data_IF_402408486156
#
_entry.id   IF_402408486156
#
_cell.length_a   1.000
_cell.length_b   1.000
_cell.length_c   1.000
_cell.angle_alpha   90.00
_cell.angle_beta   90.00
_cell.angle_gamma   90.00
#
_symmetry.space_group_name_H-M   'P 1'
#
loop_
_entity.id
_entity.type
_entity.pdbx_description
1 polymer ?
#
# COMPACT_ATOMS: atom_id res chain seq x y z
N UNK A 1 -32.36 40.84 -53.83
CA UNK A 1 -31.33 41.27 -53.32
C UNK A 1 -31.21 41.90 -51.83
N UNK A 2 -30.65 41.92 -50.76
CA UNK A 2 -29.46 41.61 -50.59
C UNK A 2 -29.16 41.02 -48.97
N UNK A 3 -28.35 40.22 -48.81
CA UNK A 3 -28.22 39.45 -47.60
C UNK A 3 -27.54 40.10 -46.88
N UNK A 4 -27.23 40.26 -45.26
CA UNK A 4 -26.54 41.04 -44.72
C UNK A 4 -26.58 39.87 -42.89
N UNK A 5 -25.85 39.19 -42.72
CA UNK A 5 -26.05 38.07 -41.48
C UNK A 5 -25.11 38.68 -40.83
N UNK A 6 -26.46 39.07 -39.44
CA UNK A 6 -25.92 39.71 -37.63
C UNK A 6 -25.21 38.41 -37.46
N UNK A 7 -23.84 38.04 -37.97
CA UNK A 7 -22.64 37.34 -36.86
C UNK A 7 -22.40 37.64 -35.85
N UNK A 8 -23.17 37.15 -34.57
CA UNK A 8 -22.84 37.91 -33.15
C UNK A 8 -21.68 36.75 -32.44
N UNK A 9 -20.39 37.09 -32.61
CA UNK A 9 -19.63 36.96 -31.74
C UNK A 9 -19.55 35.75 -30.58
N UNK A 10 -20.12 33.81 -31.28
CA UNK A 10 -19.74 33.40 -30.50
C UNK A 10 -18.38 32.41 -29.81
N UNK A 11 -17.66 33.72 -30.44
CA UNK A 11 -15.78 33.32 -30.50
C UNK A 11 -15.68 33.24 -28.97
N UNK A 12 -15.80 35.18 -28.85
CA UNK A 12 -15.31 35.38 -27.80
C UNK A 12 -16.22 34.65 -26.25
N UNK A 13 -17.31 34.04 -26.44
CA UNK A 13 -18.15 33.79 -25.46
C UNK A 13 -17.25 32.54 -24.99
N UNK A 14 -16.62 31.79 -26.26
CA UNK A 14 -16.01 30.30 -26.17
C UNK A 14 -14.61 30.49 -25.17
N UNK A 15 -13.87 31.58 -25.87
CA UNK A 15 -12.76 31.70 -25.46
C UNK A 15 -12.44 32.18 -24.02
N UNK A 16 -13.57 32.32 -22.89
CA UNK A 16 -13.51 32.53 -21.60
C UNK A 16 -14.08 31.16 -20.85
N UNK A 17 -15.07 30.35 -21.48
CA UNK A 17 -15.96 29.88 -21.21
C UNK A 17 -14.99 28.72 -20.65
N UNK A 18 -13.81 28.21 -22.16
CA UNK A 18 -12.96 26.74 -21.73
C UNK A 18 -11.53 27.11 -20.22
N UNK A 19 -11.07 27.89 -20.24
CA UNK A 19 -10.69 28.36 -18.81
C UNK A 19 -11.11 28.60 -17.94
N UNK A 20 -12.04 28.82 -17.38
CA UNK A 20 -13.51 28.49 -16.23
C UNK A 20 -13.49 27.02 -16.23
N UNK A 21 -13.44 26.15 -16.86
CA UNK A 21 -14.26 25.22 -17.04
C UNK A 21 -12.60 24.20 -16.90
N UNK A 22 -11.88 24.47 -16.84
CA UNK A 22 -10.34 23.93 -16.82
C UNK A 22 -10.34 24.01 -15.09
N UNK A 23 -10.16 25.36 -15.25
CA UNK A 23 -9.99 25.73 -13.48
C UNK A 23 -10.81 25.03 -12.66
N UNK A 24 -11.78 25.10 -12.89
CA UNK A 24 -12.98 24.08 -11.83
C UNK A 24 -12.69 22.60 -11.99
N UNK A 25 -12.63 22.37 -12.93
CA UNK A 25 -11.86 20.88 -12.87
C UNK A 25 -10.44 20.81 -12.35
N UNK A 26 -9.92 21.38 -12.49
CA UNK A 26 -8.42 21.66 -11.75
C UNK A 26 -8.43 21.49 -10.46
N UNK A 27 -9.41 22.33 -9.88
CA UNK A 27 -9.92 22.44 -8.60
C UNK A 27 -10.67 21.48 -7.59
N UNK A 28 -11.20 21.02 -8.31
CA UNK A 28 -12.11 19.95 -8.12
C UNK A 28 -10.95 18.48 -8.14
N UNK A 29 -10.28 18.20 -8.85
CA UNK A 29 -9.28 17.82 -8.98
C UNK A 29 -7.92 17.37 -7.64
N UNK A 30 -7.36 18.68 -7.26
CA UNK A 30 -6.66 19.17 -6.23
C UNK A 30 -7.53 18.90 -4.89
N UNK A 31 -8.58 19.17 -4.89
CA UNK A 31 -9.96 19.07 -3.69
C UNK A 31 -9.87 17.37 -3.14
N UNK A 32 -10.22 16.78 -4.10
CA UNK A 32 -10.25 15.22 -4.58
C UNK A 32 -9.36 14.98 -4.19
N UNK A 33 -7.93 15.21 -4.40
CA UNK A 33 -6.38 14.67 -4.34
C UNK A 33 -5.74 15.24 -3.00
N UNK A 34 -6.49 16.57 -2.36
CA UNK A 34 -5.92 16.89 -0.89
C UNK A 34 -6.86 16.21 0.29
N UNK A 35 -8.50 15.32 -0.09
CA UNK A 35 -8.87 14.91 0.76
C UNK A 35 -7.90 13.53 1.09
N UNK A 36 -7.61 12.78 -0.10
CA UNK A 36 -6.61 11.69 0.42
C UNK A 36 -6.01 11.81 1.36
N UNK A 37 -5.30 12.81 1.57
CA UNK A 37 -3.92 13.28 2.59
C UNK A 37 -4.68 13.25 4.01
N UNK A 38 -5.87 14.27 3.75
CA UNK A 38 -6.32 14.76 5.03
C UNK A 38 -7.00 13.20 6.15
N UNK A 39 -7.60 12.22 5.07
CA UNK A 39 -7.96 11.02 5.79
C UNK A 39 -6.52 10.46 6.66
N UNK A 40 -5.90 10.38 5.90
CA UNK A 40 -4.48 9.63 6.72
C UNK A 40 -4.11 10.34 8.29
N UNK A 41 -3.93 11.75 7.85
CA UNK A 41 -3.92 12.57 9.26
C UNK A 41 -4.92 12.55 10.09
N UNK A 42 -6.11 12.50 10.14
CA UNK A 42 -7.22 11.94 10.97
C UNK A 42 -7.25 10.51 11.35
N UNK A 43 -6.79 9.28 10.76
CA UNK A 43 -6.99 7.83 11.39
C UNK A 43 -5.58 8.18 12.31
N UNK A 44 -4.63 9.17 12.08
CA UNK A 44 -3.47 8.74 12.60
C UNK A 44 -3.47 9.60 14.10
N UNK A 45 -4.35 10.60 14.40
CA UNK A 45 -5.25 11.34 15.68
C UNK A 45 -6.40 11.17 15.71
N UNK A 46 -6.56 9.56 15.49
CA UNK A 46 -7.95 8.72 16.23
C UNK A 46 -7.63 8.33 17.16
N UNK A 47 -7.97 9.46 18.57
CA UNK A 47 -7.46 8.70 19.83
C UNK A 47 -8.34 7.07 19.89
N UNK A 48 -7.62 6.70 20.21
CA UNK A 48 -7.93 5.09 20.69
C UNK A 48 -8.06 5.49 22.34
N UNK A 49 -9.21 5.64 22.62
CA UNK A 49 -9.25 5.84 24.19
C UNK A 49 -9.40 4.81 25.13
N UNK A 50 -8.16 4.59 25.11
CA UNK A 50 -7.81 2.88 25.43
C UNK A 50 -8.25 2.94 27.07
N UNK A 51 -9.30 2.56 27.45
CA UNK A 51 -9.92 2.55 28.56
C UNK A 51 -9.79 1.08 28.94
N UNK A 52 -9.07 0.03 28.23
CA UNK A 52 -8.87 -1.56 28.24
C UNK A 52 -8.38 -1.57 26.70
N UNK A 53 -6.80 -2.02 26.97
CA UNK A 53 -6.55 -1.42 25.58
C UNK A 53 -5.29 -2.59 24.81
N UNK A 54 -5.95 -3.75 24.60
CA UNK A 54 -5.56 -4.57 23.89
C UNK A 54 -6.14 -5.41 23.03
N UNK A 55 -7.91 -5.43 23.04
CA UNK A 55 -8.95 -6.39 22.31
C UNK A 55 -9.14 -5.45 21.38
N UNK A 56 -9.37 -5.41 20.09
CA UNK A 56 -10.15 -5.26 18.97
C UNK A 56 -11.10 -6.16 18.84
N UNK A 57 -12.33 -5.63 18.44
CA UNK A 57 -13.62 -6.21 18.36
C UNK A 57 -14.02 -5.21 16.78
N UNK A 58 -14.67 -6.01 16.10
CA UNK A 58 -15.30 -5.87 14.65
C UNK A 58 -16.36 -7.26 14.11
N UNK A 59 -17.32 -6.02 13.51
CA UNK A 59 -18.53 -6.78 13.05
C UNK A 59 -17.84 -7.34 11.29
N UNK A 60 -17.25 -6.56 10.71
CA UNK A 60 -16.67 -6.22 9.06
C UNK A 60 -15.48 -7.06 9.11
N UNK A 61 -14.33 -6.51 9.68
CA UNK A 61 -12.84 -7.11 9.56
C UNK A 61 -12.18 -6.29 10.76
N UNK A 62 -10.76 -7.03 10.63
CA UNK A 62 -9.83 -6.74 11.67
C UNK A 62 -8.13 -6.83 10.64
N UNK A 63 -7.14 -6.08 10.88
CA UNK A 63 -6.13 -6.27 10.53
C UNK A 63 -5.07 -5.90 12.56
N UNK A 64 -4.56 -7.21 12.45
CA UNK A 64 -3.62 -7.19 13.42
C UNK A 64 -2.14 -6.84 12.77
N UNK A 65 -1.07 -6.15 13.38
CA UNK A 65 0.39 -6.07 13.34
C UNK A 65 1.11 -5.94 14.36
N UNK A 66 2.33 -5.98 14.12
CA UNK A 66 3.30 -5.57 15.32
C UNK A 66 3.45 -4.48 15.29
N UNK A 67 3.10 -3.46 14.35
CA UNK A 67 2.72 -1.80 14.55
C UNK A 67 1.26 -1.12 14.46
N UNK A 68 0.71 -0.52 15.16
CA UNK A 68 -0.34 0.16 15.55
C UNK A 68 -0.71 1.08 13.75
N UNK A 69 0.04 1.41 13.70
CA UNK A 69 -0.23 2.21 12.00
C UNK A 69 0.17 1.31 10.45
N UNK A 70 0.42 0.11 10.73
CA UNK A 70 0.36 -1.01 10.08
C UNK A 70 -0.66 -1.45 10.38
N UNK A 71 -1.48 -1.67 11.27
CA UNK A 71 -2.80 -2.30 11.26
C UNK A 71 -3.84 -1.44 10.57
N UNK A 72 -3.37 0.01 11.09
CA UNK A 72 -4.46 1.46 10.70
C UNK A 72 -4.39 1.01 9.20
N UNK A 73 -3.15 1.36 8.44
CA UNK A 73 -2.60 1.17 6.88
C UNK A 73 -3.60 -0.40 6.16
N UNK A 74 -3.43 -1.08 6.66
CA UNK A 74 -4.13 -2.19 6.51
C UNK A 74 -6.05 -2.66 6.02
N UNK A 75 -5.91 -1.63 7.71
CA UNK A 75 -7.92 -1.44 7.43
C UNK A 75 -8.32 -0.83 6.05
N UNK A 76 -7.50 0.70 6.14
CA UNK A 76 -7.36 1.89 5.17
C UNK A 76 -7.63 0.81 3.82
N UNK A 77 -7.19 -0.77 3.44
CA UNK A 77 -7.19 -0.84 2.40
C UNK A 77 -8.09 -1.72 1.97
N UNK A 78 -9.03 -2.22 3.10
CA UNK A 78 -10.35 -2.78 3.53
C UNK A 78 -11.15 -1.76 3.21
N UNK A 79 -10.77 -0.58 3.57
CA UNK A 79 -12.14 0.24 3.56
C UNK A 79 -12.49 0.83 2.56
N UNK A 80 -11.22 0.61 1.54
CA UNK A 80 -11.43 1.11 -0.20
C UNK A 80 -12.26 -0.12 -0.31
N UNK A 81 -12.71 -1.05 -0.60
CA UNK A 81 -13.11 -2.01 -0.51
C UNK A 81 -12.68 -3.27 -1.07
N UNK A 82 -10.89 -3.41 -0.59
CA UNK A 82 -9.99 -4.32 -1.18
C UNK A 82 -10.44 -5.85 0.07
N UNK A 83 -9.73 -6.73 -0.41
CA UNK A 83 -9.62 -8.12 0.24
C UNK A 83 -8.30 -8.10 1.04
N UNK A 84 -8.93 -9.27 2.15
CA UNK A 84 -7.82 -9.28 3.37
C UNK A 84 -7.03 -9.69 2.54
N UNK A 85 -6.37 -9.98 1.41
CA UNK A 85 -4.97 -9.86 0.51
C UNK A 85 -4.09 -8.56 0.45
N UNK A 86 -5.35 -7.51 0.19
CA UNK A 86 -4.48 -6.20 -0.48
C UNK A 86 -4.36 -5.68 1.05
N UNK A 87 -4.82 -5.87 1.80
CA UNK A 87 -4.61 -5.02 3.50
C UNK A 87 -3.63 -5.77 4.14
N UNK A 88 -3.21 -7.19 3.95
CA UNK A 88 -1.55 -7.77 4.02
C UNK A 88 -0.95 -7.35 3.64
N UNK A 89 -0.73 -7.60 2.40
CA UNK A 89 0.06 -6.96 1.40
C UNK A 89 0.74 -5.27 1.74
N UNK A 90 -0.24 -4.22 2.28
CA UNK A 90 -0.50 -2.91 2.89
C UNK A 90 0.61 -3.13 3.74
N UNK A 91 0.12 -4.20 4.71
CA UNK A 91 0.57 -3.88 6.29
C UNK A 91 2.46 -4.65 6.03
N UNK A 92 2.07 -5.63 5.22
CA UNK A 92 3.52 -6.14 5.41
C UNK A 92 4.49 -4.58 4.43
N UNK A 93 4.01 -3.97 3.61
CA UNK A 93 5.45 -2.95 3.23
C UNK A 93 5.13 -1.64 4.33
N UNK A 94 4.30 -1.71 5.02
CA UNK A 94 4.50 -1.03 6.01
C UNK A 94 5.20 -1.35 6.83
N UNK A 95 5.67 -2.93 7.28
CA UNK A 95 6.09 -3.04 8.31
C UNK A 95 7.47 -3.35 7.85
N UNK A 96 7.99 -3.57 6.67
CA UNK A 96 8.96 -3.30 5.81
C UNK A 96 9.58 -2.03 6.27
N UNK A 97 9.11 -0.85 6.46
CA UNK A 97 9.04 0.49 6.56
C UNK A 97 9.53 1.50 7.90
N UNK A 98 8.87 0.36 8.64
CA UNK A 98 8.38 0.93 10.36
C UNK A 98 9.25 -0.21 11.36
N UNK A 99 9.68 -1.55 10.47
CA UNK A 99 10.26 -2.55 11.46
C UNK A 99 11.45 -3.00 10.55
N UNK A 100 12.58 -2.14 9.94
CA UNK A 100 13.39 -2.52 8.93
C UNK A 100 14.11 -4.08 8.88
N UNK A 101 14.36 -3.61 10.31
CA UNK A 101 15.44 -5.42 10.68
C UNK A 101 14.63 -6.04 10.88
N UNK A 102 13.28 -6.07 10.88
CA UNK A 102 12.37 -7.43 11.21
C UNK A 102 11.74 -8.58 9.77
N UNK A 103 11.46 -7.33 8.94
CA UNK A 103 10.71 -7.85 7.73
C UNK A 103 11.46 -6.90 6.60
N UNK A 104 10.64 -7.16 5.13
CA UNK A 104 10.49 -6.63 3.88
C UNK A 104 11.06 -7.70 3.10
N UNK A 105 10.43 -6.45 1.53
CA UNK A 105 11.69 -6.58 0.26
C UNK A 105 12.56 -7.13 0.17
N UNK A 106 13.58 -6.95 1.22
CA UNK A 106 14.86 -8.27 1.33
C UNK A 106 15.18 -9.09 1.44
N UNK A 107 14.37 -9.53 2.16
CA UNK A 107 14.16 -11.13 2.72
C UNK A 107 12.89 -12.03 2.10
N UNK A 108 12.00 -13.01 3.05
CA UNK A 108 11.18 -13.75 2.35
C UNK A 108 9.93 -14.09 3.44
N UNK A 109 8.62 -14.41 2.38
CA UNK A 109 7.77 -14.47 3.69
C UNK A 109 6.79 -15.99 3.72
N UNK A 110 6.42 -16.24 4.24
CA UNK A 110 5.22 -17.43 4.54
C UNK A 110 4.07 -17.09 4.42
N UNK A 111 3.00 -16.96 3.42
CA UNK A 111 1.54 -16.50 3.44
C UNK A 111 0.41 -17.29 3.44
N UNK A 112 -0.38 -17.37 4.29
CA UNK A 112 -1.70 -18.39 4.16
C UNK A 112 -3.02 -18.05 3.80
N UNK A 113 -3.58 -18.06 2.91
CA UNK A 113 -4.43 -17.42 2.62
C UNK A 113 -5.86 -18.04 2.57
N UNK A 114 -7.06 -17.82 3.15
CA UNK A 114 -8.39 -18.61 2.99
C UNK A 114 -9.06 -18.12 2.67
N UNK A 115 -9.37 -18.34 1.13
CA UNK A 115 -10.76 -17.23 0.55
C UNK A 115 -12.09 -17.90 1.06
N UNK A 116 -13.00 -17.66 1.26
CA UNK A 116 -14.68 -17.77 1.56
C UNK A 116 -14.90 -18.75 0.37
N UNK A 117 -14.56 -18.95 -0.74
CA UNK A 117 -14.83 -19.49 -1.92
C UNK A 117 -14.70 -20.31 -2.00
N UNK A 118 -13.23 -21.14 -1.24
CA UNK A 118 -12.45 -22.20 -1.32
C UNK A 118 -12.74 -23.01 -0.01
N UNK A 119 -12.88 -24.47 0.10
CA UNK A 119 -12.70 -24.88 0.91
C UNK A 119 -11.39 -25.03 1.58
N UNK A 120 -10.28 -24.94 0.61
CA UNK A 120 -8.37 -25.19 1.16
C UNK A 120 -8.15 -23.73 1.60
N UNK A 121 -7.00 -23.83 2.23
CA UNK A 121 -6.34 -22.56 2.62
C UNK A 121 -5.36 -22.42 1.37
N UNK A 122 -4.76 -21.93 0.72
CA UNK A 122 -3.84 -21.82 -0.01
C UNK A 122 -2.53 -21.18 0.43
N UNK A 123 -1.50 -21.95 0.80
CA UNK A 123 0.21 -22.08 1.44
C UNK A 123 1.05 -21.28 0.37
N UNK A 124 1.73 -19.96 0.13
CA UNK A 124 2.36 -19.56 -0.50
C UNK A 124 4.10 -19.53 -0.01
N UNK A 125 5.00 -20.37 -0.89
CA UNK A 125 6.06 -19.79 0.22
C UNK A 125 7.01 -18.90 -0.75
N UNK A 126 7.36 -17.89 -0.10
CA UNK A 126 8.28 -16.86 -0.94
C UNK A 126 9.40 -17.26 0.29
N UNK A 127 10.27 -17.96 0.46
CA UNK A 127 11.18 -18.29 1.88
C UNK A 127 12.44 -17.99 0.44
N UNK A 128 13.46 -17.45 1.05
CA UNK A 128 14.83 -17.18 0.32
C UNK A 128 15.51 -18.48 -0.25
N UNK A 129 16.14 -18.50 -1.38
CA UNK A 129 17.01 -19.51 -1.99
C UNK A 129 18.20 -19.06 -2.38
N UNK A 130 19.01 -20.62 -2.06
CA UNK A 130 20.26 -20.20 -2.10
C UNK A 130 20.79 -19.88 -3.80
N UNK A 131 21.77 -18.65 -4.08
CA UNK A 131 21.69 -18.26 -5.74
C UNK A 131 22.64 -19.75 -6.21
N UNK A 132 22.32 -19.63 -7.57
CA UNK A 132 23.01 -20.95 -7.99
C UNK A 132 24.31 -20.69 -7.74
N UNK A 133 25.42 -19.69 -7.65
CA UNK A 133 26.80 -19.88 -7.57
C UNK A 133 27.05 -20.53 -6.31
N UNK A 134 26.08 -20.53 -5.00
CA UNK A 134 26.33 -21.10 -3.83
C UNK A 134 27.07 -22.41 -3.73
N UNK A 135 28.06 -22.39 -3.12
CA UNK A 135 28.57 -24.09 -2.55
C UNK A 135 28.29 -24.49 -1.42
N UNK A 136 28.57 -25.88 -1.02
CA UNK A 136 28.41 -26.56 0.73
C UNK A 136 29.26 -25.53 1.16
N UNK A 137 30.86 -25.72 0.60
CA UNK A 137 31.82 -25.26 1.75
C UNK A 137 32.45 -23.41 1.51
N UNK A 138 31.00 -22.67 1.37
CA UNK A 138 31.25 -21.19 0.82
C UNK A 138 31.63 -20.01 2.20
N UNK A 139 31.71 -21.04 2.78
CA UNK A 139 32.15 -20.37 4.27
C UNK A 139 33.18 -21.12 5.42
N UNK A 140 34.01 -21.94 4.68
CA UNK A 140 34.76 -22.52 5.41
C UNK A 140 35.14 -22.10 5.50
N UNK A 141 36.27 -21.42 5.14
CA UNK A 141 37.56 -20.30 5.38
C UNK A 141 37.08 -18.98 6.22
N UNK A 142 35.78 -18.56 6.20
CA UNK A 142 35.51 -17.59 6.73
C UNK A 142 33.64 -17.85 7.59
N UNK A 143 33.66 -18.15 8.78
CA UNK A 143 32.40 -18.35 9.15
C UNK A 143 32.13 -17.44 9.47
N UNK A 144 31.94 -16.21 9.64
CA UNK A 144 32.08 -14.58 9.77
C UNK A 144 30.85 -14.61 8.85
N UNK A 145 30.98 -15.10 7.80
CA UNK A 145 30.62 -14.51 6.47
C UNK A 145 29.10 -15.00 6.15
N UNK A 146 28.74 -15.99 7.20
CA UNK A 146 27.15 -16.82 7.45
C UNK A 146 26.43 -15.08 7.76
N UNK A 147 26.86 -14.51 8.20
CA UNK A 147 26.19 -13.19 9.22
C UNK A 147 26.08 -11.92 8.35
N UNK A 148 27.52 -11.63 7.91
CA UNK A 148 27.66 -10.74 7.75
C UNK A 148 28.57 -10.30 6.12
N UNK A 149 28.02 -9.77 5.44
CA UNK A 149 28.12 -9.47 3.82
C UNK A 149 27.78 -10.11 2.81
N UNK A 150 27.96 -9.46 1.25
CA UNK A 150 26.91 -10.14 0.55
C UNK A 150 27.13 -11.82 0.46
N UNK A 151 28.09 -12.61 1.20
CA UNK A 151 27.99 -14.16 1.39
C UNK A 151 26.42 -14.42 1.83
N UNK A 152 26.09 -13.76 2.82
CA UNK A 152 24.88 -14.43 3.80
C UNK A 152 23.64 -14.12 3.28
N UNK A 153 23.81 -13.75 2.08
CA UNK A 153 22.52 -13.63 1.40
C UNK A 153 21.93 -14.56 0.21
N UNK A 154 20.65 -14.71 1.05
CA UNK A 154 19.59 -15.47 -0.06
C UNK A 154 19.03 -14.49 -1.43
N UNK A 155 18.77 -15.08 -2.25
CA UNK A 155 17.62 -14.71 -3.31
C UNK A 155 16.54 -14.27 -2.44
N UNK A 156 15.71 -12.93 -2.33
CA UNK A 156 15.11 -12.23 -1.46
C UNK A 156 13.98 -13.34 -2.84
N UNK A 157 12.49 -13.21 -1.62
CA UNK A 157 10.92 -13.95 -2.21
C UNK A 157 10.33 -13.07 -1.68
N UNK A 158 10.26 -12.56 -1.02
CA UNK A 158 8.72 -11.59 -0.63
C UNK A 158 8.04 -10.79 -1.65
#
# INVERSE_FOLDING_TARGET
MESAAGGGDVSKALLLIIPLSTAIACLVLIENFVWDDKHVHSYLNGKLQTRNSYIVESQQAVVAADDGRCSEIGVMMLEKGGHAVDAAIATAICLGVVSPMSSGIGGGAFMLVKSSSSPFALAIDMRETAPAAASQNMYDENTGAKSEGALSIGVPGE
#
